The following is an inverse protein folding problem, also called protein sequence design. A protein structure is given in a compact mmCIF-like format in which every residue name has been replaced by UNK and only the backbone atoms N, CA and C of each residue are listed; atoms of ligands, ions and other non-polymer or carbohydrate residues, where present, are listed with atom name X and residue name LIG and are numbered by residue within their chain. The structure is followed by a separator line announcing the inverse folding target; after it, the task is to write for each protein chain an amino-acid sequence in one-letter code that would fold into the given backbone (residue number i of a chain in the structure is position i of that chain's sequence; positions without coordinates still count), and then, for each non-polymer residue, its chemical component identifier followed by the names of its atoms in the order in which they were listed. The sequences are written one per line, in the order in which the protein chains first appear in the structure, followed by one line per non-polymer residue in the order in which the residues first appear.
data_IF_999632032741
#
_entry.id   IF_999632032741
#
_cell.length_a   1.000
_cell.length_b   1.000
_cell.length_c   1.000
_cell.angle_alpha   90.00
_cell.angle_beta   90.00
_cell.angle_gamma   90.00
#
_symmetry.space_group_name_H-M   'P 1'
#
loop_
_entity.id
_entity.type
_entity.pdbx_description
1 polymer ?
#
# COMPACT_ATOMS: atom_id res chain seq x y z
N UNK A 1 25.27 -17.96 4.98
CA UNK A 1 23.60 -18.61 5.94
C UNK A 1 22.80 -17.41 6.37
N UNK A 2 23.26 -16.16 7.03
CA UNK A 2 22.29 -15.25 7.33
C UNK A 2 21.93 -14.12 5.99
N UNK A 3 22.51 -14.28 4.84
CA UNK A 3 21.35 -13.79 3.55
C UNK A 3 20.68 -14.26 2.75
N UNK A 4 20.39 -15.59 3.38
CA UNK A 4 19.02 -16.53 2.81
C UNK A 4 18.16 -16.52 3.81
N UNK A 5 18.48 -16.15 5.39
CA UNK A 5 16.92 -15.56 6.44
C UNK A 5 16.83 -14.22 6.17
N UNK A 6 18.00 -13.44 5.70
CA UNK A 6 17.33 -12.20 5.46
C UNK A 6 16.65 -11.71 4.14
N UNK A 7 16.64 -12.74 3.02
CA UNK A 7 16.04 -12.90 1.79
C UNK A 7 14.60 -13.46 1.84
N UNK A 8 13.93 -14.26 3.06
CA UNK A 8 12.75 -15.08 3.56
C UNK A 8 12.18 -13.84 4.49
N UNK A 9 12.93 -13.27 4.99
CA UNK A 9 12.34 -12.56 5.86
C UNK A 9 11.62 -10.89 5.18
N UNK A 10 12.43 -10.98 4.00
CA UNK A 10 12.17 -9.47 2.97
C UNK A 10 11.18 -9.84 2.69
N UNK A 11 10.70 -11.23 1.93
CA UNK A 11 9.83 -11.68 0.96
C UNK A 11 8.76 -12.12 2.14
N UNK A 12 8.40 -12.61 3.70
CA UNK A 12 7.44 -12.28 4.30
C UNK A 12 7.08 -10.98 4.66
N UNK A 13 8.40 -9.81 4.79
CA UNK A 13 7.64 -8.38 5.15
C UNK A 13 7.07 -7.91 4.06
N UNK A 14 7.13 -8.37 2.70
CA UNK A 14 6.83 -7.74 1.04
C UNK A 14 5.30 -8.40 0.58
N UNK A 15 5.03 -9.39 1.32
CA UNK A 15 3.81 -10.21 0.86
C UNK A 15 2.78 -10.02 1.58
N UNK A 16 2.22 -9.53 1.05
CA UNK A 16 0.52 -9.11 1.61
C UNK A 16 -0.74 -10.22 1.92
N UNK A 17 0.10 -11.87 1.29
CA UNK A 17 -1.01 -12.36 1.36
C UNK A 17 -2.02 -12.82 0.20
N UNK A 18 -2.62 -12.14 0.46
CA UNK A 18 -4.00 -12.10 -0.74
C UNK A 18 -3.77 -11.59 -1.58
N UNK A 19 -3.82 -11.90 -2.66
CA UNK A 19 -3.56 -11.70 -4.55
C UNK A 19 -4.82 -10.81 -4.30
N UNK A 20 -6.30 -10.67 -4.39
CA UNK A 20 -6.79 -9.89 -4.64
C UNK A 20 -6.62 -8.33 -3.92
N UNK A 21 -6.07 -8.41 -3.34
CA UNK A 21 -5.85 -7.23 -2.37
C UNK A 21 -4.76 -6.08 -3.07
N UNK A 22 -3.45 -7.36 -3.72
CA UNK A 22 -2.42 -6.97 -4.35
C UNK A 22 -3.11 -6.06 -5.74
N UNK A 23 -4.06 -7.08 -6.39
CA UNK A 23 -4.30 -6.48 -7.64
C UNK A 23 -5.31 -5.26 -7.18
N UNK A 24 -5.75 -5.20 -6.07
CA UNK A 24 -6.48 -4.16 -6.12
C UNK A 24 -5.59 -2.99 -6.00
N UNK A 25 -4.50 -2.63 -5.50
CA UNK A 25 -3.96 -2.16 -4.81
C UNK A 25 -3.21 -1.64 -6.40
N UNK A 26 -2.71 -2.51 -6.90
CA UNK A 26 -1.89 -2.08 -8.85
C UNK A 26 -2.96 -1.66 -9.56
N UNK A 27 -4.33 -1.96 -9.37
CA UNK A 27 -4.89 -1.59 -10.67
C UNK A 27 -5.60 -0.12 -10.04
N UNK A 28 -5.49 0.46 -8.84
CA UNK A 28 -5.86 1.60 -8.34
C UNK A 28 -4.30 2.56 -8.73
N UNK A 29 -3.37 2.10 -8.42
CA UNK A 29 -2.08 2.81 -8.81
C UNK A 29 -2.07 2.77 -10.58
N UNK A 30 -2.42 2.19 -11.30
CA UNK A 30 -2.63 2.08 -12.72
C UNK A 30 -3.49 3.42 -13.04
N UNK A 31 -4.69 3.75 -12.50
CA UNK A 31 -5.54 4.46 -12.65
C UNK A 31 -5.22 6.30 -11.88
N UNK A 32 -4.08 5.75 -11.49
CA UNK A 32 -3.93 7.12 -10.51
C UNK A 32 -2.55 7.69 -11.46
N UNK A 33 -2.16 7.21 -12.90
CA UNK A 33 -1.15 7.82 -13.40
C UNK A 33 0.52 6.94 -13.07
N UNK A 34 0.16 5.80 -12.27
CA UNK A 34 1.65 5.14 -12.37
C UNK A 34 1.45 3.47 -12.70
N UNK A 35 2.57 3.08 -12.91
CA UNK A 35 2.66 1.75 -13.12
C UNK A 35 2.11 0.68 -12.52
N UNK A 36 1.32 0.60 -11.68
CA UNK A 36 0.74 -0.48 -11.47
C UNK A 36 1.81 -2.22 -11.02
N UNK A 37 1.61 -2.70 -12.43
CA UNK A 37 1.96 -3.85 -12.64
C UNK A 37 3.55 -4.47 -11.86
N UNK A 38 4.37 -2.93 -12.06
CA UNK A 38 5.91 -3.34 -11.69
C UNK A 38 5.93 -2.62 -10.68
N UNK A 39 5.02 -2.17 -10.05
CA UNK A 39 5.16 -1.74 -7.96
C UNK A 39 6.09 -2.57 -7.20
N UNK A 40 6.81 -2.26 -6.73
CA UNK A 40 7.39 -2.58 -5.40
C UNK A 40 6.90 -2.56 -4.15
N UNK A 41 6.00 -3.35 -3.54
CA UNK A 41 5.51 -3.05 -2.35
C UNK A 41 6.26 -3.59 -1.00
N UNK A 42 6.34 -3.16 -0.32
CA UNK A 42 6.71 -3.22 1.05
C UNK A 42 6.53 -3.09 2.04
N UNK A 43 6.45 -3.72 3.32
CA UNK A 43 5.79 -3.35 4.90
C UNK A 43 3.85 -3.42 4.74
N UNK A 44 3.90 -4.31 4.16
CA UNK A 44 2.64 -4.87 3.93
C UNK A 44 1.88 -5.78 4.68
N UNK A 45 0.89 -5.11 5.68
CA UNK A 45 0.49 -5.23 6.95
C UNK A 45 -1.03 -5.21 7.39
N UNK A 46 -1.42 -5.88 7.78
CA UNK A 46 -2.44 -5.26 8.59
C UNK A 46 -2.06 -4.32 10.35
N UNK A 47 -2.93 -3.39 10.52
CA UNK A 47 -2.60 -2.44 11.08
C UNK A 47 -3.62 -2.40 12.08
N UNK A 48 -5.11 -2.60 11.53
CA UNK A 48 -5.98 -2.54 12.62
C UNK A 48 -7.19 -3.34 12.43
N UNK A 49 -7.97 -4.31 12.71
CA UNK A 49 -8.89 -5.07 13.01
C UNK A 49 -10.48 -4.81 13.82
N UNK A 50 -11.58 -4.76 13.10
CA UNK A 50 -12.68 -4.76 13.65
C UNK A 50 -13.29 -6.08 13.80
N UNK A 51 -13.93 -6.58 15.61
CA UNK A 51 -14.50 -8.20 15.34
C UNK A 51 -15.79 -8.14 15.05
N UNK A 52 -15.75 -9.51 14.56
CA UNK A 52 -15.29 -10.34 14.48
C UNK A 52 -14.07 -10.47 13.42
N UNK A 53 -13.48 -9.94 12.79
CA UNK A 53 -12.43 -9.28 11.51
C UNK A 53 -12.90 -9.26 10.39
N UNK A 54 -14.22 -8.87 9.74
CA UNK A 54 -14.42 -8.76 8.32
C UNK A 54 -14.23 -7.13 8.71
N UNK A 55 -14.10 -6.09 9.05
CA UNK A 55 -13.07 -4.88 8.41
C UNK A 55 -11.72 -4.79 9.07
N UNK A 56 -10.91 -4.81 8.20
CA UNK A 56 -9.45 -4.87 8.58
C UNK A 56 -9.02 -3.58 7.26
N UNK A 57 -8.45 -2.78 8.41
CA UNK A 57 -6.73 -2.10 7.69
C UNK A 57 -5.28 -2.26 7.07
N UNK A 58 -5.24 -2.42 6.17
CA UNK A 58 -3.57 -2.66 5.55
C UNK A 58 -3.19 -1.57 5.66
N UNK A 59 -2.16 -1.51 6.33
CA UNK A 59 -0.76 -0.52 5.93
C UNK A 59 -0.19 -1.00 4.68
N UNK A 60 0.60 0.06 3.85
CA UNK A 60 2.02 -0.69 2.69
C UNK A 60 2.15 0.47 2.00
N UNK A 61 4.20 0.27 2.22
CA UNK A 61 4.44 1.28 1.14
C UNK A 61 4.66 0.98 -0.19
N UNK A 62 5.06 1.74 -1.01
CA UNK A 62 5.02 1.36 -2.37
C UNK A 62 6.09 2.24 -3.37
N UNK A 63 7.19 1.94 -4.13
CA UNK A 63 7.67 2.29 -4.93
C UNK A 63 7.33 1.96 -6.37
N UNK A 64 6.41 3.13 -6.52
CA UNK A 64 5.69 2.98 -8.31
C UNK A 64 6.38 4.09 -9.11
N UNK A 65 6.42 3.73 -10.49
CA UNK A 65 6.80 4.58 -11.92
C UNK A 65 5.90 5.56 -12.21
N UNK A 66 5.98 6.84 -12.52
CA UNK A 66 4.90 7.43 -12.53
C UNK A 66 5.07 7.18 -14.67
N UNK A 67 3.68 7.00 -15.11
CA UNK A 67 2.99 7.03 -16.27
C UNK A 67 3.28 8.64 -17.08
N UNK A 68 4.43 8.94 -18.14
CA UNK A 68 4.21 9.96 -18.52
C UNK A 68 3.32 10.57 -19.03
N UNK A 69 2.88 12.06 -18.45
CA UNK A 69 1.47 12.48 -19.42
C UNK A 69 1.41 13.00 -20.37
N UNK A 70 2.44 12.75 -21.08
CA UNK A 70 2.27 13.11 -22.42
C UNK A 70 3.51 12.23 -23.46
N UNK A 71 2.90 10.71 -23.90
CA UNK A 71 3.89 10.08 -24.68
C UNK A 71 3.93 10.65 -26.27
N UNK A 72 3.22 11.74 -26.83
CA UNK A 72 2.41 12.96 -27.81
C UNK A 72 4.11 12.91 -28.29
N UNK A 73 5.18 13.07 -28.14
CA UNK A 73 6.89 13.70 -29.13
C UNK A 73 7.83 12.28 -29.41
N UNK A 74 7.96 13.37 -30.63
CA UNK A 74 8.81 12.58 -31.46
C UNK A 74 10.57 12.92 -30.73
N UNK A 75 10.69 12.67 -29.61
CA UNK A 75 11.95 13.10 -28.62
C UNK A 75 11.89 11.80 -27.72
N UNK A 76 13.02 11.50 -27.44
CA UNK A 76 13.80 10.49 -26.71
C UNK A 76 13.24 10.48 -25.68
N UNK A 77 12.68 8.73 -24.62
CA UNK A 77 11.82 8.63 -23.53
C UNK A 77 12.85 9.19 -22.58
N UNK A 78 12.01 9.97 -22.00
CA UNK A 78 12.14 10.86 -20.72
C UNK A 78 13.01 9.72 -19.82
N UNK A 79 13.61 10.31 -18.67
CA UNK A 79 14.33 9.15 -17.94
C UNK A 79 13.02 8.34 -16.85
N UNK A 80 12.86 7.26 -16.55
CA UNK A 80 11.58 6.90 -15.54
C UNK A 80 12.00 7.71 -14.42
N UNK A 81 10.67 8.04 -13.77
CA UNK A 81 10.27 8.47 -12.29
C UNK A 81 10.21 7.52 -11.44
N UNK A 82 10.62 7.69 -10.55
CA UNK A 82 10.00 6.70 -8.86
C UNK A 82 9.89 7.28 -8.37
N UNK A 83 8.17 7.18 -7.51
CA UNK A 83 7.83 7.88 -6.49
C UNK A 83 7.83 6.94 -5.45
N UNK A 84 7.79 7.28 -3.87
CA UNK A 84 7.82 6.23 -2.92
C UNK A 84 6.72 7.13 -2.23
N UNK A 85 5.61 5.99 -2.38
CA UNK A 85 4.63 6.15 -1.76
C UNK A 85 3.51 5.51 -0.75
N UNK A 86 2.68 5.79 0.09
CA UNK A 86 2.59 5.19 1.65
C UNK A 86 0.94 5.28 1.46
N UNK A 87 0.31 3.67 1.38
CA UNK A 87 -0.58 3.19 1.19
C UNK A 87 -1.74 2.92 2.58
N UNK A 88 -2.62 2.82 2.19
CA UNK A 88 -3.63 2.62 2.84
C UNK A 88 -4.84 1.69 2.10
N UNK A 89 -5.08 0.28 2.87
CA UNK A 89 -6.32 -0.45 2.24
C UNK A 89 -7.21 -0.92 3.15
N UNK A 90 -8.61 -0.44 3.08
CA UNK A 90 -9.40 -0.48 4.14
C UNK A 90 -9.82 -2.03 3.08
N UNK A 91 -10.28 -3.20 4.26
CA UNK A 91 -10.96 -4.17 3.26
C UNK A 91 -12.33 -4.49 4.41
N UNK A 92 -13.51 -4.47 3.50
CA UNK A 92 -14.52 -5.05 4.01
C UNK A 92 -15.11 -6.59 3.20
N UNK A 93 -14.74 -7.42 3.92
CA UNK A 93 -14.55 -8.88 3.16
C UNK A 93 -16.55 -8.90 2.53
N UNK A 94 -17.10 -7.76 4.39
CA UNK A 94 -18.89 -9.08 4.41
C UNK A 94 -19.50 -8.19 2.98
N UNK A 95 -19.16 -6.78 2.59
CA UNK A 95 -19.86 -6.12 1.53
C UNK A 95 -19.00 -6.65 0.00
N UNK A 96 -17.37 -6.93 0.01
CA UNK A 96 -16.55 -7.23 -1.17
C UNK A 96 -15.99 -5.76 -1.45
N UNK A 97 -15.89 -4.72 -0.14
CA UNK A 97 -15.55 -2.99 -0.25
C UNK A 97 -13.97 -3.32 -0.25
N UNK A 98 -12.93 -3.00 -0.97
CA UNK A 98 -11.77 -2.70 -0.92
C UNK A 98 -11.56 -1.18 -1.23
N UNK A 99 -11.54 -0.35 -0.35
CA UNK A 99 -10.76 0.81 -0.62
C UNK A 99 -9.69 1.47 -0.47
N UNK A 100 -8.76 1.57 -1.60
CA UNK A 100 -7.08 1.76 -1.61
C UNK A 100 -6.76 3.05 -1.86
N UNK A 101 -6.15 3.87 -0.58
CA UNK A 101 -5.40 5.40 -0.59
C UNK A 101 -4.49 5.19 -0.52
N UNK A 102 -3.83 5.94 -1.70
CA UNK A 102 -2.00 5.96 -1.48
C UNK A 102 -1.63 7.92 -1.45
N UNK A 103 -0.79 7.91 -0.61
CA UNK A 103 -0.27 9.69 -0.17
C UNK A 103 1.21 9.65 -0.54
N UNK A 104 1.90 10.58 -0.82
CA UNK A 104 2.94 11.11 -1.25
C UNK A 104 3.58 11.49 0.53
N UNK A 105 3.04 11.82 1.36
CA UNK A 105 3.28 12.15 2.83
C UNK A 105 2.54 11.35 3.63
N UNK A 106 3.45 11.19 4.92
CA UNK A 106 3.16 10.16 5.84
C UNK A 106 2.29 10.38 6.53
N UNK A 107 2.14 11.79 7.08
CA UNK A 107 0.65 12.90 7.47
C UNK A 107 -0.42 12.42 7.10
N UNK A 108 -0.68 12.53 5.79
CA UNK A 108 -2.04 12.21 5.27
C UNK A 108 -2.54 10.75 5.46
N UNK A 109 -1.68 10.31 5.31
CA UNK A 109 -1.76 8.92 5.77
C UNK A 109 -2.26 8.19 7.47
N UNK A 110 -1.76 8.72 8.31
CA UNK A 110 -1.55 8.82 9.32
C UNK A 110 -3.20 9.18 9.93
N UNK A 111 -3.40 10.37 9.33
CA UNK A 111 -4.84 11.37 10.00
C UNK A 111 -5.96 10.28 9.18
N UNK A 112 -5.59 9.80 7.68
CA UNK A 112 -6.94 8.58 7.44
C UNK A 112 -7.13 7.86 8.40
N UNK A 113 -5.65 6.80 8.43
CA UNK A 113 -5.84 5.50 9.71
C UNK A 113 -6.68 6.42 10.99
N UNK A 114 -6.08 7.27 11.47
CA UNK A 114 -6.95 7.59 12.78
C UNK A 114 -8.44 7.51 12.67
N UNK A 115 -8.96 8.15 11.45
CA UNK A 115 -10.24 8.28 11.44
C UNK A 115 -10.54 6.98 10.75
N UNK A 116 -9.91 6.04 10.12
CA UNK A 116 -10.63 4.21 9.49
C UNK A 116 -10.58 3.54 10.85
N UNK A 117 -9.83 4.10 11.69
CA UNK A 117 -8.90 2.83 12.93
C UNK A 117 -10.39 3.24 14.75
N UNK A 118 -11.05 4.18 14.32
CA UNK A 118 -11.82 4.84 15.69
C UNK A 118 -12.30 3.61 16.52
N UNK A 119 -13.00 2.77 15.90
CA UNK A 119 -13.90 1.91 16.77
C UNK A 119 -12.93 0.34 16.50
N UNK A 120 -11.94 0.29 15.94
CA UNK A 120 -11.12 -0.98 15.46
C UNK A 120 -9.76 -1.16 16.42
N UNK A 121 -9.92 -2.11 16.55
CA UNK A 121 -8.16 -3.31 17.59
C UNK A 121 -7.20 -2.79 17.02
N UNK A 122 -6.30 -1.74 16.66
CA UNK A 122 -4.86 -1.67 16.92
C UNK A 122 -3.95 -2.87 17.07
N UNK A 123 -3.27 -3.30 15.70
CA UNK A 123 -2.32 -4.23 16.13
C UNK A 123 -0.80 -4.07 16.21
N UNK A 124 0.08 -4.27 16.38
CA UNK A 124 1.01 -3.80 16.82
C UNK A 124 2.41 -3.16 15.44
N UNK A 125 1.47 -3.31 14.15
CA UNK A 125 1.55 -2.52 13.05
C UNK A 125 1.46 -1.53 12.76
N UNK A 126 0.57 -0.81 13.92
CA UNK A 126 -0.06 0.37 13.71
C UNK A 126 1.03 1.37 14.49
N UNK A 127 2.22 0.97 15.29
CA UNK A 127 3.35 1.72 15.50
C UNK A 127 4.01 2.65 14.18
N UNK A 128 3.73 4.15 14.82
CA UNK A 128 4.30 5.22 13.64
C UNK A 128 2.62 5.82 13.68
N UNK A 129 1.56 5.24 13.48
CA UNK A 129 0.41 5.80 12.75
C UNK A 129 -0.47 6.10 13.85
N UNK A 130 -0.66 5.90 15.05
CA UNK A 130 -1.12 6.02 16.30
C UNK A 130 -0.29 7.48 17.47
N UNK A 131 0.74 7.53 17.21
CA UNK A 131 1.40 8.72 17.67
C UNK A 131 1.71 9.87 17.20
N UNK A 132 0.41 10.88 17.46
CA UNK A 132 0.72 12.25 17.07
C UNK A 132 0.02 12.89 18.00
#
# INVERSE_FOLDING_TARGET
MLTWLKHLRQRWENWCGDRDMEEAIRKHLSENGYYGRTAKFRNVRIVAVQRPGWLQVFRFDVTARQVPAEADSEIADPPPVYHDLYGLVKDDIRHKINVVRVFDCEDERRSLFARWSEDMICLRGAHGLKDA
#
